data_IF_015704463960
#
_entry.id   IF_015704463960
#
_cell.length_a   1.000
_cell.length_b   1.000
_cell.length_c   1.000
_cell.angle_alpha   90.00
_cell.angle_beta   90.00
_cell.angle_gamma   90.00
#
_symmetry.space_group_name_H-M   'P 1'
#
loop_
_entity.id
_entity.type
_entity.pdbx_description
1 polymer ?
#
# COMPACT_ATOMS: atom_id res chain seq x y z
N UNK A 1 12.64 60.70 -22.70
CA UNK A 1 12.40 58.92 -22.47
C UNK A 1 11.01 58.55 -21.84
N UNK A 2 9.99 58.32 -22.19
CA UNK A 2 9.14 57.59 -21.97
C UNK A 2 8.73 56.28 -21.78
N UNK A 3 8.73 56.29 -20.43
CA UNK A 3 8.83 55.07 -19.91
C UNK A 3 7.65 54.23 -19.70
N UNK A 4 6.92 53.42 -20.96
CA UNK A 4 5.56 52.86 -20.71
C UNK A 4 5.62 52.34 -19.61
N UNK A 5 4.36 52.44 -18.30
CA UNK A 5 3.73 52.19 -17.33
C UNK A 5 3.06 50.64 -17.86
N UNK A 6 3.74 49.56 -17.75
CA UNK A 6 3.45 48.37 -18.05
C UNK A 6 2.06 48.31 -16.66
N UNK A 7 1.16 48.39 -17.07
CA UNK A 7 -0.57 48.55 -16.47
C UNK A 7 -0.48 46.81 -15.89
N UNK A 8 -0.07 46.77 -14.56
CA UNK A 8 -0.04 45.22 -13.70
C UNK A 8 -1.87 44.98 -14.13
N UNK A 9 -1.71 43.88 -14.97
CA UNK A 9 -3.35 43.34 -14.45
C UNK A 9 -4.11 42.89 -13.72
N UNK A 10 -4.89 43.30 -12.93
CA UNK A 10 -5.26 43.03 -11.65
C UNK A 10 -6.27 41.24 -11.72
N UNK A 11 -5.93 40.67 -10.89
CA UNK A 11 -5.65 39.14 -10.32
C UNK A 11 -7.03 39.33 -10.29
N UNK A 12 -8.00 38.23 -11.11
CA UNK A 12 -9.65 37.55 -10.77
C UNK A 12 -9.52 36.15 -10.00
N UNK A 13 -10.38 35.45 -9.24
CA UNK A 13 -10.69 34.80 -9.07
C UNK A 13 -10.30 33.56 -9.91
N UNK A 14 -10.91 33.62 -11.11
CA UNK A 14 -9.94 32.52 -12.36
C UNK A 14 -8.68 32.60 -12.59
N UNK A 15 -8.15 33.83 -12.53
CA UNK A 15 -6.22 33.63 -12.34
C UNK A 15 -5.90 32.72 -11.63
N UNK A 16 -6.52 33.02 -10.14
CA UNK A 16 -6.09 32.35 -8.51
C UNK A 16 -6.42 30.92 -9.09
N UNK A 17 -7.20 30.33 -9.84
CA UNK A 17 -7.67 29.08 -9.79
C UNK A 17 -7.08 28.38 -10.65
N UNK A 18 -6.87 29.33 -11.83
CA UNK A 18 -5.95 28.35 -12.93
C UNK A 18 -4.38 28.47 -12.76
N UNK A 19 -4.31 29.00 -11.88
CA UNK A 19 -2.35 28.81 -11.88
C UNK A 19 -1.99 27.22 -11.29
N UNK A 20 -1.24 27.32 -12.14
CA UNK A 20 -0.78 25.97 -12.13
C UNK A 20 0.68 25.36 -10.83
N UNK A 21 0.27 24.42 -10.38
CA UNK A 21 1.72 24.07 -9.68
C UNK A 21 2.63 22.53 -10.04
N UNK A 22 3.49 21.98 -10.18
CA UNK A 22 4.01 20.73 -10.10
C UNK A 22 3.65 19.98 -8.89
N UNK A 23 3.18 19.21 -9.46
CA UNK A 23 2.32 18.14 -8.19
C UNK A 23 3.29 16.77 -8.33
N UNK A 24 4.00 16.20 -9.12
CA UNK A 24 4.53 15.33 -9.28
C UNK A 24 6.01 15.36 -10.56
N UNK A 25 6.84 14.90 -10.36
CA UNK A 25 8.31 14.97 -11.13
C UNK A 25 8.89 13.92 -10.92
N UNK A 26 9.63 13.31 -12.44
CA UNK A 26 10.30 11.96 -12.07
C UNK A 26 11.23 12.17 -13.47
N UNK A 27 12.63 11.43 -13.19
CA UNK A 27 13.78 11.59 -14.24
C UNK A 27 14.02 9.96 -14.51
N UNK A 28 13.69 9.72 -15.71
CA UNK A 28 14.23 8.49 -16.22
C UNK A 28 15.58 7.52 -15.57
N UNK A 29 15.45 6.39 -15.21
CA UNK A 29 16.81 5.74 -14.68
C UNK A 29 18.35 6.20 -15.77
N UNK A 30 17.96 6.13 -17.31
CA UNK A 30 18.58 6.75 -17.72
C UNK A 30 19.34 8.25 -17.99
N UNK A 31 18.62 9.05 -17.20
CA UNK A 31 18.73 10.62 -16.97
C UNK A 31 18.06 11.53 -18.25
N UNK A 32 17.71 10.57 -19.69
CA UNK A 32 17.33 11.54 -20.58
C UNK A 32 15.91 11.41 -20.72
N UNK A 33 15.15 11.64 -19.78
CA UNK A 33 13.44 11.91 -19.65
C UNK A 33 13.14 12.58 -18.49
N UNK A 34 12.69 13.59 -18.88
CA UNK A 34 12.07 13.84 -17.60
C UNK A 34 10.89 14.37 -17.53
N UNK A 35 9.16 13.83 -16.68
CA UNK A 35 7.82 14.51 -16.76
C UNK A 35 8.30 15.07 -15.30
N UNK A 36 6.89 16.52 -15.75
CA UNK A 36 6.45 17.06 -14.84
C UNK A 36 4.74 17.07 -14.69
N UNK A 37 4.30 16.58 -13.89
CA UNK A 37 2.97 16.71 -13.67
C UNK A 37 2.24 17.96 -12.91
N UNK A 38 1.32 18.80 -13.37
CA UNK A 38 0.90 20.26 -13.75
C UNK A 38 -0.36 20.54 -13.39
N UNK A 39 -0.42 20.72 -12.00
CA UNK A 39 -2.62 20.33 -11.65
C UNK A 39 -2.97 22.21 -11.44
N UNK A 40 -4.05 22.51 -12.25
CA UNK A 40 -4.70 24.13 -11.02
C UNK A 40 -4.94 23.55 -10.34
N UNK A 41 -5.30 24.55 -9.32
CA UNK A 41 -5.96 24.43 -8.08
C UNK A 41 -7.23 23.86 -8.23
N UNK A 42 -8.60 24.10 -9.07
CA UNK A 42 -9.41 23.19 -9.52
C UNK A 42 -9.09 22.68 -11.22
N UNK A 43 -9.20 21.49 -11.94
CA UNK A 43 -9.18 21.30 -13.10
C UNK A 43 -8.28 20.29 -13.43
N UNK A 44 -8.62 19.75 -14.34
CA UNK A 44 -7.51 18.75 -15.38
C UNK A 44 -5.82 18.87 -15.06
N UNK A 45 -5.21 18.47 -14.47
CA UNK A 45 -4.12 17.89 -14.61
C UNK A 45 -3.34 17.69 -16.16
N UNK A 46 -1.96 18.10 -16.56
CA UNK A 46 -0.99 17.58 -17.30
C UNK A 46 -0.32 17.20 -17.06
N UNK A 47 0.44 16.46 -17.66
CA UNK A 47 1.85 15.51 -17.42
C UNK A 47 2.50 16.11 -18.83
N UNK A 48 3.19 16.79 -19.01
CA UNK A 48 4.42 17.41 -19.89
C UNK A 48 5.78 16.06 -19.55
N UNK A 49 6.25 15.83 -21.14
CA UNK A 49 7.41 14.93 -21.47
C UNK A 49 8.47 15.69 -22.26
N UNK A 50 9.50 15.77 -21.09
CA UNK A 50 10.32 16.54 -21.44
C UNK A 50 12.10 15.29 -22.05
N UNK A 51 12.71 16.00 -22.99
CA UNK A 51 14.05 15.24 -23.45
C UNK A 51 15.33 16.08 -22.52
N UNK A 52 16.83 14.99 -22.39
CA UNK A 52 17.75 16.19 -22.23
C UNK A 52 17.66 17.57 -22.05
N UNK A 53 17.23 17.92 -23.06
CA UNK A 53 17.21 19.24 -23.81
C UNK A 53 16.67 20.16 -23.49
N UNK A 54 15.81 19.87 -22.64
CA UNK A 54 14.72 20.48 -22.17
C UNK A 54 13.62 20.97 -22.96
N UNK A 55 13.33 20.10 -23.95
CA UNK A 55 12.69 20.27 -24.87
C UNK A 55 11.06 19.52 -25.12
N UNK A 56 9.88 19.65 -24.93
CA UNK A 56 8.68 19.25 -24.42
C UNK A 56 8.75 18.33 -25.69
N UNK A 57 8.21 16.85 -25.73
CA UNK A 57 8.28 15.47 -26.75
C UNK A 57 6.83 15.77 -26.70
N UNK A 58 5.87 15.44 -25.26
CA UNK A 58 4.82 14.86 -25.65
C UNK A 58 3.93 15.31 -24.14
N UNK A 59 2.61 15.52 -24.21
CA UNK A 59 1.57 16.30 -22.93
C UNK A 59 0.53 15.06 -23.16
N UNK A 60 -0.17 14.98 -22.08
CA UNK A 60 -1.03 14.18 -21.74
C UNK A 60 -2.24 14.75 -20.40
N UNK A 61 -3.19 14.78 -20.92
CA UNK A 61 -4.70 15.30 -20.24
C UNK A 61 -5.86 15.11 -20.63
N UNK A 62 -6.50 14.81 -19.63
CA UNK A 62 -6.49 14.42 -18.16
C UNK A 62 -5.52 13.63 -17.50
N UNK A 63 -4.54 13.77 -16.73
CA UNK A 63 -3.51 13.20 -16.24
C UNK A 63 -3.73 13.05 -14.40
N UNK A 64 -3.60 11.85 -14.46
CA UNK A 64 -3.75 11.76 -12.60
C UNK A 64 -2.39 11.07 -12.28
N UNK A 65 -1.57 10.37 -13.21
CA UNK A 65 0.01 10.33 -12.47
C UNK A 65 0.98 9.65 -13.79
N UNK A 66 2.45 9.75 -13.06
CA UNK A 66 2.87 8.99 -14.68
C UNK A 66 4.12 8.11 -14.06
N UNK A 67 4.54 7.33 -14.79
CA UNK A 67 6.08 6.20 -13.99
C UNK A 67 6.84 5.90 -15.32
N UNK A 68 8.11 6.23 -15.50
CA UNK A 68 8.87 5.58 -16.31
C UNK A 68 9.06 4.11 -16.36
N UNK A 69 9.62 3.33 -17.08
CA UNK A 69 9.31 2.22 -17.29
C UNK A 69 11.28 1.60 -16.49
N UNK A 70 11.85 0.58 -16.02
CA UNK A 70 12.72 0.43 -15.60
C UNK A 70 13.81 0.43 -16.79
N UNK A 71 13.65 0.17 -17.99
CA UNK A 71 14.37 0.34 -19.09
C UNK A 71 14.48 2.04 -19.66
N UNK A 72 13.56 2.49 -18.74
CA UNK A 72 13.69 4.18 -19.93
C UNK A 72 13.26 4.16 -20.92
N UNK A 73 12.60 2.98 -21.39
CA UNK A 73 11.68 3.21 -22.73
C UNK A 73 10.52 3.62 -22.92
N UNK A 74 9.87 3.36 -22.18
CA UNK A 74 8.47 3.53 -21.84
C UNK A 74 7.88 4.78 -20.40
N UNK A 75 6.71 5.57 -20.77
CA UNK A 75 6.48 6.54 -19.85
C UNK A 75 5.14 5.84 -19.81
N UNK A 76 4.73 5.01 -18.65
CA UNK A 76 2.74 4.87 -18.29
C UNK A 76 2.45 5.96 -17.82
N UNK A 77 1.38 6.93 -18.57
CA UNK A 77 0.55 7.27 -18.19
C UNK A 77 -1.04 7.10 -17.44
N UNK A 78 -1.27 7.42 -16.31
CA UNK A 78 -2.74 7.74 -15.91
C UNK A 78 -3.57 8.61 -16.33
N UNK A 79 -4.65 8.26 -17.19
CA UNK A 79 -5.84 9.27 -17.77
C UNK A 79 -6.83 8.52 -16.60
N UNK A 80 -7.32 9.88 -16.05
CA UNK A 80 -8.43 9.67 -15.68
C UNK A 80 -9.27 10.55 -16.25
N UNK A 81 -11.04 10.75 -15.89
CA UNK A 81 -12.11 10.95 -16.60
C UNK A 81 -11.82 12.33 -16.51
N UNK A 82 -12.24 13.03 -17.50
CA UNK A 82 -12.26 14.56 -17.13
C UNK A 82 -12.95 15.43 -16.23
N UNK A 83 -12.67 16.16 -15.23
CA UNK A 83 -13.50 16.75 -14.32
C UNK A 83 -14.86 17.08 -14.28
N UNK A 84 -15.04 17.76 -15.61
CA UNK A 84 -15.89 18.46 -16.21
C UNK A 84 -17.03 17.26 -16.80
N UNK A 85 -16.62 16.13 -17.52
CA UNK A 85 -17.56 15.14 -17.14
C UNK A 85 -17.80 14.41 -16.13
N UNK A 86 -17.23 14.12 -15.15
CA UNK A 86 -17.70 13.48 -13.62
C UNK A 86 -18.03 14.41 -12.99
N UNK A 87 -18.13 15.56 -13.15
CA UNK A 87 -19.27 16.73 -12.25
C UNK A 87 -20.41 16.25 -12.70
N UNK A 88 -20.64 16.64 -14.07
CA UNK A 88 -21.96 16.47 -14.74
C UNK A 88 -22.53 15.06 -15.01
N UNK A 89 -21.93 14.08 -14.55
CA UNK A 89 -22.17 13.05 -13.69
C UNK A 89 -23.12 12.87 -12.80
N UNK A 90 -21.94 13.10 -11.91
CA UNK A 90 -22.43 13.65 -10.36
C UNK A 90 -23.71 14.31 -10.14
N UNK A 91 -23.93 15.16 -10.90
CA UNK A 91 -25.07 16.03 -11.21
C UNK A 91 -26.43 15.50 -11.39
N UNK A 92 -26.65 14.52 -12.16
CA UNK A 92 -27.17 13.64 -12.73
C UNK A 92 -27.40 12.57 -11.97
N UNK A 93 -27.05 12.38 -10.54
CA UNK A 93 -26.61 11.09 -9.91
C UNK A 93 -26.42 10.01 -10.40
N UNK A 94 -25.68 10.00 -11.33
CA UNK A 94 -25.42 8.68 -11.79
C UNK A 94 -24.64 7.68 -10.73
N UNK A 95 -25.05 6.62 -10.98
CA UNK A 95 -24.35 5.39 -9.88
C UNK A 95 -22.88 5.04 -10.15
N UNK A 96 -22.33 4.69 -8.94
CA UNK A 96 -20.80 4.69 -9.11
C UNK A 96 -20.25 4.03 -10.01
N UNK A 97 -20.92 2.64 -10.60
CA UNK A 97 -20.86 1.95 -11.25
C UNK A 97 -20.93 1.91 -12.79
N UNK A 98 -21.36 3.15 -12.93
CA UNK A 98 -21.49 3.70 -14.43
C UNK A 98 -20.80 4.85 -14.73
N UNK A 99 -19.90 4.85 -13.85
CA UNK A 99 -18.95 6.47 -14.01
C UNK A 99 -17.96 6.13 -15.09
N UNK A 100 -17.33 6.83 -15.75
CA UNK A 100 -16.52 6.43 -16.45
C UNK A 100 -15.19 5.89 -15.92
N UNK A 101 -14.42 4.72 -16.71
CA UNK A 101 -12.85 4.58 -15.48
C UNK A 101 -11.99 5.07 -15.89
N UNK A 102 -10.89 5.23 -15.51
CA UNK A 102 -9.41 5.26 -15.74
C UNK A 102 -9.05 4.90 -16.83
N UNK A 103 -8.13 5.09 -17.96
CA UNK A 103 -7.43 4.84 -18.99
C UNK A 103 -5.67 4.54 -18.10
N UNK A 104 -4.80 3.95 -18.99
CA UNK A 104 -3.37 3.99 -19.21
C UNK A 104 -2.74 4.25 -20.73
N UNK A 105 -2.09 4.92 -20.54
CA UNK A 105 -1.50 6.11 -21.79
C UNK A 105 0.02 4.95 -21.68
N UNK A 106 0.34 3.52 -22.68
CA UNK A 106 1.98 3.51 -22.60
C UNK A 106 2.49 3.75 -24.52
N UNK A 107 3.30 5.12 -23.66
CA UNK A 107 4.27 5.97 -24.71
C UNK A 107 5.87 5.29 -24.49
N UNK A 108 5.92 4.52 -25.71
CA UNK A 108 7.72 4.54 -26.20
C UNK A 108 7.86 5.87 -26.38
N UNK A 109 8.94 5.97 -25.73
CA UNK A 109 10.10 7.08 -25.36
C UNK A 109 10.69 7.51 -26.87
N UNK A 110 10.99 6.57 -27.68
CA UNK A 110 12.04 6.58 -28.86
C UNK A 110 10.88 6.56 -29.82
N UNK A 111 9.74 5.70 -30.17
CA UNK A 111 8.97 5.44 -31.36
C UNK A 111 7.93 6.55 -31.62
N UNK A 112 7.75 7.54 -30.13
CA UNK A 112 6.95 8.45 -30.09
C UNK A 112 5.20 7.68 -30.41
N UNK A 113 4.95 6.70 -29.60
CA UNK A 113 3.88 5.99 -30.29
C UNK A 113 3.31 5.73 -29.21
N UNK A 114 1.91 5.61 -28.96
CA UNK A 114 1.25 5.68 -27.43
C UNK A 114 0.40 4.61 -28.22
N UNK A 115 -0.03 3.54 -27.21
CA UNK A 115 -0.96 2.63 -26.90
C UNK A 115 -1.67 3.08 -25.92
N UNK A 116 -2.97 2.61 -25.93
CA UNK A 116 -4.40 3.34 -24.80
C UNK A 116 -4.83 1.99 -24.16
N UNK A 117 -4.98 1.56 -23.14
CA UNK A 117 -5.68 0.48 -22.51
C UNK A 117 -7.01 1.26 -21.29
N UNK A 118 -8.17 0.96 -22.15
CA UNK A 118 -9.63 1.59 -21.78
C UNK A 118 -9.83 0.80 -20.24
N UNK A 119 -10.77 1.71 -19.67
CA UNK A 119 -11.37 0.74 -18.29
C UNK A 119 -10.46 0.45 -17.48
N UNK A 120 -8.97 1.22 -16.95
CA UNK A 120 -8.34 0.56 -15.83
C UNK A 120 -8.86 0.67 -14.71
N UNK A 121 -9.24 -0.58 -13.87
CA UNK A 121 -9.22 -0.18 -12.36
C UNK A 121 -8.39 -0.22 -11.10
N UNK A 122 -7.37 -1.45 -11.70
CA UNK A 122 -5.94 -1.24 -10.92
C UNK A 122 -4.94 -1.59 -11.86
N UNK A 123 -4.16 -1.08 -11.32
CA UNK A 123 -2.51 -1.53 -11.87
C UNK A 123 -1.57 -1.39 -11.40
N UNK A 124 -0.24 -1.85 -11.66
CA UNK A 124 0.99 -2.31 -11.25
C UNK A 124 2.24 -2.54 -11.85
N UNK A 125 3.30 -1.44 -12.09
CA UNK A 125 4.16 -1.79 -12.90
C UNK A 125 5.27 -1.99 -12.05
N UNK A 126 6.14 -3.36 -12.70
CA UNK A 126 7.31 -3.68 -12.28
C UNK A 126 8.98 -2.68 -12.07
N UNK A 127 9.21 -2.53 -10.92
CA UNK A 127 10.36 -1.82 -10.72
C UNK A 127 11.70 -1.99 -11.27
N UNK A 128 11.60 -3.23 -11.85
CA UNK A 128 12.76 -4.11 -12.46
C UNK A 128 13.25 -4.40 -13.83
N UNK A 129 11.77 -4.41 -14.60
CA UNK A 129 11.24 -5.11 -15.45
C UNK A 129 10.23 -4.58 -16.47
N UNK A 130 10.20 -4.72 -17.86
CA UNK A 130 9.08 -3.61 -18.35
C UNK A 130 8.05 -3.89 -18.64
N UNK A 131 7.58 -4.67 -17.16
CA UNK A 131 6.17 -5.32 -17.22
C UNK A 131 5.00 -4.67 -16.77
N UNK A 132 4.13 -4.84 -16.95
CA UNK A 132 2.38 -4.34 -16.39
C UNK A 132 1.50 -5.29 -16.34
N UNK A 133 0.71 -5.42 -14.95
CA UNK A 133 -0.25 -5.62 -14.54
C UNK A 133 -1.41 -4.71 -14.45
N UNK A 134 -2.75 -5.31 -14.77
CA UNK A 134 -3.60 -4.43 -14.55
C UNK A 134 -4.58 -5.39 -14.75
N UNK A 135 -5.89 -4.47 -13.78
CA UNK A 135 -7.18 -5.29 -14.30
C UNK A 135 -8.09 -4.45 -14.95
N UNK A 136 -9.31 -4.57 -15.72
CA UNK A 136 -10.27 -3.65 -16.20
C UNK A 136 -11.46 -3.88 -15.71
N UNK A 137 -12.53 -3.33 -16.01
CA UNK A 137 -13.93 -3.18 -15.98
C UNK A 137 -14.34 -3.11 -14.40
N UNK A 138 -15.29 -3.53 -14.14
CA UNK A 138 -15.94 -3.66 -12.78
C UNK A 138 -15.48 -4.25 -11.98
N UNK A 139 -15.77 -4.68 -10.69
CA UNK A 139 -15.49 -5.23 -9.69
C UNK A 139 -15.99 -6.67 -9.95
N UNK A 140 -17.19 -6.77 -10.56
CA UNK A 140 -17.33 -8.10 -11.22
C UNK A 140 -16.63 -8.75 -12.42
N UNK A 141 -15.62 -8.06 -13.08
CA UNK A 141 -14.56 -9.14 -14.20
C UNK A 141 -13.14 -8.64 -13.27
N UNK A 142 -13.18 -9.47 -12.52
CA UNK A 142 -11.68 -9.64 -12.13
C UNK A 142 -10.82 -9.93 -13.02
N UNK A 143 -10.61 -10.20 -13.81
CA UNK A 143 -9.20 -10.94 -14.51
C UNK A 143 -7.93 -9.79 -14.35
N UNK A 144 -7.06 -10.57 -14.32
CA UNK A 144 -5.37 -9.65 -14.38
C UNK A 144 -4.88 -9.74 -15.87
N UNK A 145 -4.89 -9.09 -16.22
CA UNK A 145 -3.57 -9.48 -17.09
C UNK A 145 -2.19 -9.00 -16.71
N UNK A 146 -1.29 -9.59 -17.12
CA UNK A 146 0.19 -9.56 -17.22
C UNK A 146 0.45 -9.00 -18.67
N UNK A 147 1.33 -8.16 -19.01
CA UNK A 147 2.25 -8.09 -20.44
C UNK A 147 3.29 -7.48 -20.49
N UNK A 148 4.14 -7.65 -21.19
CA UNK A 148 5.75 -7.00 -21.87
C UNK A 148 4.76 -5.33 -21.53
N UNK A 149 5.95 -4.58 -21.93
CA UNK A 149 5.49 -2.98 -22.14
C UNK A 149 5.53 -3.09 -23.47
N UNK A 150 6.14 -3.90 -24.37
CA UNK A 150 6.37 -3.53 -25.98
C UNK A 150 5.27 -4.35 -26.40
N UNK A 151 4.32 -5.24 -25.55
CA UNK A 151 3.62 -5.72 -26.25
C UNK A 151 3.84 -7.57 -26.69
N UNK A 152 5.10 -7.74 -26.91
CA UNK A 152 5.57 -9.14 -27.06
C UNK A 152 4.74 -10.41 -26.79
N UNK A 153 4.80 -10.57 -24.91
CA UNK A 153 4.00 -11.06 -24.53
C UNK A 153 2.84 -11.12 -23.52
N UNK A 154 1.50 -11.76 -23.27
CA UNK A 154 0.36 -11.45 -22.55
C UNK A 154 -0.03 -12.48 -22.24
N UNK A 155 -0.26 -12.39 -20.70
CA UNK A 155 -1.08 -13.64 -20.33
C UNK A 155 -2.24 -13.34 -19.04
N UNK A 156 -3.41 -13.61 -19.19
CA UNK A 156 -4.48 -13.28 -18.03
C UNK A 156 -4.67 -14.64 -17.29
N UNK A 157 -4.94 -14.15 -16.03
CA UNK A 157 -5.93 -15.00 -14.65
C UNK A 157 -7.11 -14.10 -14.43
N UNK A 158 -8.08 -15.49 -14.34
CA UNK A 158 -9.28 -15.01 -13.97
C UNK A 158 -9.67 -15.54 -12.81
N UNK A 159 -10.61 -14.60 -11.81
CA UNK A 159 -11.12 -14.73 -10.57
C UNK A 159 -9.84 -13.59 -9.47
N UNK A 160 -9.39 -13.15 -9.43
CA UNK A 160 -7.98 -12.15 -9.30
C UNK A 160 -8.50 -11.14 -8.01
N UNK A 161 -7.92 -11.42 -6.76
CA UNK A 161 -9.01 -10.55 -5.98
C UNK A 161 -7.80 -9.30 -5.13
N UNK A 162 -6.30 -9.95 -5.76
CA UNK A 162 -5.15 -8.98 -5.14
C UNK A 162 -3.71 -9.39 -5.81
N UNK A 163 -3.19 -8.22 -6.35
CA UNK A 163 -1.82 -8.92 -6.63
C UNK A 163 -0.46 -7.69 -6.81
N UNK A 164 1.02 -8.07 -7.01
CA UNK A 164 1.65 -7.15 -6.69
C UNK A 164 3.02 -7.74 -6.98
N UNK A 165 4.16 -6.35 -7.48
CA UNK A 165 4.99 -7.18 -8.19
C UNK A 165 6.34 -7.15 -6.75
N UNK A 166 7.13 -7.87 -7.11
CA UNK A 166 8.65 -8.52 -6.15
C UNK A 166 8.75 -6.66 -6.84
N UNK A 167 9.89 -6.23 -5.25
CA UNK A 167 10.53 -4.74 -5.62
C UNK A 167 12.11 -5.27 -6.57
N UNK A 168 12.24 -6.03 -6.09
CA UNK A 168 13.41 -6.63 -7.28
C UNK A 168 13.30 -8.52 -7.90
N UNK A 169 13.76 -8.60 -8.70
CA UNK A 169 12.90 -9.74 -9.82
C UNK A 169 11.69 -9.75 -10.42
N UNK A 170 11.99 -10.63 -11.38
CA UNK A 170 10.93 -10.09 -12.56
C UNK A 170 9.03 -11.34 -11.94
N UNK A 171 9.21 -11.28 -10.59
CA UNK A 171 7.97 -12.15 -9.94
C UNK A 171 6.93 -11.00 -9.88
N UNK A 172 5.91 -12.16 -10.03
CA UNK A 172 4.42 -11.13 -9.53
C UNK A 172 3.70 -12.09 -8.60
N UNK A 173 3.00 -11.68 -7.30
CA UNK A 173 1.91 -12.31 -6.70
C UNK A 173 0.39 -12.08 -7.27
N UNK A 174 -0.02 -13.15 -6.60
CA UNK A 174 -1.46 -12.95 -7.37
C UNK A 174 -2.40 -13.83 -6.48
N UNK A 175 -3.53 -13.70 -6.13
CA UNK A 175 -4.62 -14.05 -5.08
C UNK A 175 -5.59 -14.30 -6.02
N UNK A 176 -6.50 -15.73 -5.79
CA UNK A 176 -7.46 -16.09 -6.74
C UNK A 176 -8.36 -16.55 -5.67
N UNK A 177 -9.53 -16.13 -5.90
CA UNK A 177 -10.85 -16.35 -5.39
C UNK A 177 -11.04 -18.03 -5.68
N UNK A 178 -11.08 -18.67 -6.69
CA UNK A 178 -11.59 -19.68 -7.58
C UNK A 178 -12.84 -19.67 -8.37
N UNK A 179 -12.95 -20.54 -9.17
CA UNK A 179 -13.87 -20.76 -9.66
C UNK A 179 -14.72 -22.09 -9.42
N UNK A 180 -15.86 -22.81 -9.55
CA UNK A 180 -16.44 -23.71 -9.09
C UNK A 180 -17.39 -23.77 -10.41
N UNK A 181 -17.29 -22.76 -11.43
CA UNK A 181 -18.36 -23.15 -12.36
C UNK A 181 -17.79 -23.92 -13.43
N UNK A 182 -18.62 -24.97 -13.69
CA UNK A 182 -18.31 -26.51 -14.48
C UNK A 182 -17.91 -26.37 -16.07
N UNK A 183 -17.69 -24.92 -16.55
CA UNK A 183 -17.11 -24.87 -17.68
C UNK A 183 -15.37 -24.32 -17.57
N UNK A 184 -15.26 -23.91 -16.61
CA UNK A 184 -13.84 -23.30 -15.73
C UNK A 184 -13.21 -23.31 -14.69
N UNK A 185 -13.21 -24.38 -14.07
CA UNK A 185 -12.69 -24.94 -12.48
C UNK A 185 -10.84 -24.50 -12.02
N UNK A 186 -11.28 -22.98 -11.84
CA UNK A 186 -10.46 -22.35 -11.16
C UNK A 186 -9.85 -22.61 -9.49
N UNK A 187 -8.36 -23.08 -8.96
CA UNK A 187 -8.09 -23.08 -8.03
C UNK A 187 -8.00 -21.95 -7.40
N UNK A 188 -8.66 -21.37 -5.75
CA UNK A 188 -8.68 -20.68 -5.25
C UNK A 188 -7.35 -20.47 -4.50
N UNK A 189 -6.74 -19.66 -4.26
CA UNK A 189 -5.47 -19.74 -3.83
C UNK A 189 -4.67 -18.68 -4.01
N UNK A 190 -3.20 -18.54 -3.43
CA UNK A 190 -2.04 -17.80 -3.44
C UNK A 190 -0.66 -18.23 -4.61
N UNK A 191 -0.82 -17.41 -5.80
CA UNK A 191 0.00 -17.56 -6.63
C UNK A 191 1.05 -16.82 -6.65
N UNK A 192 2.23 -17.23 -7.02
CA UNK A 192 3.23 -16.19 -8.17
C UNK A 192 3.52 -16.77 -9.58
N UNK A 193 3.62 -15.78 -10.29
CA UNK A 193 3.83 -15.66 -11.71
C UNK A 193 4.91 -15.21 -12.29
N UNK A 194 6.15 -16.01 -13.08
CA UNK A 194 7.58 -15.24 -13.45
C UNK A 194 7.58 -15.41 -15.02
N UNK A 195 7.43 -14.86 -16.17
CA UNK A 195 7.49 -14.75 -17.54
C UNK A 195 8.14 -16.23 -17.77
N UNK A 196 9.33 -16.40 -17.30
CA UNK A 196 10.17 -17.98 -17.49
C UNK A 196 9.22 -18.99 -17.02
N UNK A 197 8.98 -19.41 -15.97
CA UNK A 197 8.54 -20.08 -15.21
C UNK A 197 6.62 -20.46 -15.08
N UNK A 198 5.69 -19.60 -15.74
CA UNK A 198 4.68 -19.66 -15.21
C UNK A 198 4.06 -19.56 -14.09
N UNK A 199 2.87 -19.73 -13.86
CA UNK A 199 2.39 -19.69 -12.55
C UNK A 199 2.46 -21.26 -11.27
N UNK A 200 3.23 -20.59 -10.20
CA UNK A 200 3.02 -21.97 -9.31
C UNK A 200 2.68 -21.01 -8.07
N UNK A 201 1.18 -22.56 -7.80
CA UNK A 201 0.91 -22.21 -6.50
C UNK A 201 1.68 -22.03 -5.53
N UNK A 202 1.11 -21.03 -4.19
CA UNK A 202 1.92 -21.36 -2.93
C UNK A 202 0.88 -21.40 -1.70
N UNK A 203 -0.02 -21.55 -1.92
CA UNK A 203 -0.95 -21.94 -0.53
C UNK A 203 -2.37 -22.04 -1.84
N UNK A 204 -3.33 -23.12 -1.36
CA UNK A 204 -4.97 -23.21 -1.46
C UNK A 204 -5.97 -23.07 -0.44
N UNK A 205 -6.94 -21.79 -0.67
CA UNK A 205 -7.67 -21.85 -0.10
C UNK A 205 -8.74 -20.59 -0.40
N UNK A 206 -9.61 -20.85 0.01
CA UNK A 206 -10.57 -19.73 -0.47
C UNK A 206 -11.09 -18.73 0.79
N UNK A 207 -9.97 -18.47 1.66
CA UNK A 207 -10.66 -17.83 2.65
C UNK A 207 -9.74 -16.51 1.80
N UNK A 208 -9.33 -15.34 2.95
CA UNK A 208 -9.02 -14.10 2.65
C UNK A 208 -7.42 -13.61 2.93
N UNK A 209 -6.73 -13.56 1.96
CA UNK A 209 -5.16 -13.00 2.01
C UNK A 209 -4.97 -11.52 2.29
N UNK A 210 -4.31 -10.94 3.15
CA UNK A 210 -3.96 -9.78 3.13
C UNK A 210 -2.43 -9.97 3.72
N UNK A 211 -1.89 -8.60 3.19
CA UNK A 211 -0.43 -8.12 3.42
C UNK A 211 0.32 -8.82 3.30
N UNK A 212 0.15 -9.45 1.64
CA UNK A 212 1.40 -9.63 0.94
C UNK A 212 2.31 -9.56 0.70
N UNK A 213 3.78 -9.61 0.84
CA UNK A 213 4.93 -8.84 0.75
C UNK A 213 5.75 -9.49 0.35
N UNK A 214 6.79 -9.44 -0.74
CA UNK A 214 7.88 -10.41 -1.09
C UNK A 214 9.21 -9.56 -0.05
N UNK A 215 10.06 -10.59 -0.13
CA UNK A 215 11.26 -10.01 0.07
C UNK A 215 12.08 -9.34 -0.61
N UNK A 216 12.90 -8.84 -0.71
CA UNK A 216 13.86 -7.57 -1.78
C UNK A 216 14.43 -8.11 -3.25
N UNK A 217 14.05 -9.56 -2.97
CA UNK A 217 15.14 -10.30 -3.86
C UNK A 217 13.87 -11.08 -4.54
N UNK A 218 12.53 -10.62 -4.46
CA UNK A 218 11.08 -12.19 -5.00
C UNK A 218 11.35 -13.47 -4.86
N UNK A 219 12.81 -13.94 -3.54
CA UNK A 219 12.91 -15.49 -3.80
C UNK A 219 11.89 -16.02 -2.09
N UNK A 220 11.23 -15.00 -1.79
CA UNK A 220 10.30 -15.01 -0.10
C UNK A 220 9.12 -14.37 -0.25
N UNK A 221 7.86 -14.89 -0.04
CA UNK A 221 6.84 -14.45 0.14
C UNK A 221 5.94 -14.70 1.28
N UNK A 222 5.83 -13.83 2.32
CA UNK A 222 4.81 -14.01 3.42
C UNK A 222 3.57 -13.30 3.65
N UNK A 223 2.61 -13.81 3.58
CA UNK A 223 1.19 -13.25 3.71
C UNK A 223 0.58 -13.55 4.75
N UNK A 224 -0.44 -12.76 5.48
CA UNK A 224 -1.43 -13.19 6.69
C UNK A 224 -3.26 -13.51 5.90
N UNK A 225 -3.07 -15.16 6.15
CA UNK A 225 -4.67 -15.38 5.71
C UNK A 225 -5.78 -15.82 7.36
N UNK A 226 -6.89 -15.99 6.54
CA UNK A 226 -7.89 -16.25 7.35
C UNK A 226 -9.01 -17.32 6.18
N UNK A 227 -9.23 -18.20 6.66
CA UNK A 227 -10.29 -19.22 6.15
C UNK A 227 -11.33 -18.87 6.81
N UNK A 228 -12.66 -17.49 7.06
CA UNK A 228 -13.07 -17.34 7.09
C UNK A 228 -13.33 -15.65 7.31
N UNK A 229 -14.28 -15.30 6.43
CA UNK A 229 -14.19 -13.91 5.98
C UNK A 229 -14.63 -12.73 7.01
N UNK A 230 -15.67 -13.10 7.97
CA UNK A 230 -16.70 -12.92 8.84
C UNK A 230 -15.57 -12.70 10.01
N UNK A 231 -14.50 -13.30 10.62
CA UNK A 231 -13.60 -13.65 11.34
C UNK A 231 -11.93 -13.13 11.34
N UNK A 232 -11.98 -12.76 9.90
CA UNK A 232 -10.87 -12.35 9.51
C UNK A 232 -9.75 -11.26 10.67
N UNK A 233 -10.84 -10.56 12.18
CA UNK A 233 -9.88 -9.68 12.38
C UNK A 233 -9.15 -10.39 13.49
N UNK A 234 -9.70 -11.65 13.89
CA UNK A 234 -9.60 -12.62 15.01
C UNK A 234 -8.92 -13.74 14.83
N UNK A 235 -8.81 -14.21 13.85
CA UNK A 235 -7.84 -15.54 12.68
C UNK A 235 -7.27 -15.30 12.30
N UNK A 236 -6.40 -14.34 11.76
CA UNK A 236 -5.23 -14.28 10.88
C UNK A 236 -4.32 -15.10 11.34
N UNK A 237 -3.47 -16.10 10.39
CA UNK A 237 -2.14 -16.85 10.39
C UNK A 237 -1.71 -16.14 9.55
N UNK A 238 -0.37 -16.72 9.62
CA UNK A 238 1.12 -16.15 9.39
C UNK A 238 1.65 -17.16 8.40
N UNK A 239 2.36 -16.74 6.86
CA UNK A 239 2.63 -18.26 6.32
C UNK A 239 3.88 -17.53 5.60
N UNK A 240 4.55 -18.12 5.57
CA UNK A 240 5.96 -17.68 4.81
C UNK A 240 6.17 -19.11 3.48
N UNK A 241 6.49 -18.59 2.29
CA UNK A 241 6.93 -19.04 1.01
C UNK A 241 7.96 -18.79 0.91
N UNK A 242 8.98 -19.79 0.30
CA UNK A 242 10.37 -19.78 0.44
C UNK A 242 10.67 -20.36 -0.85
N UNK A 243 11.67 -19.50 -2.00
CA UNK A 243 11.89 -19.93 -3.23
C UNK A 243 10.47 -20.92 -4.11
N UNK A 244 9.16 -20.28 -4.30
CA UNK A 244 8.32 -20.74 -4.60
C UNK A 244 7.79 -22.12 -4.25
N UNK A 245 7.78 -22.49 -3.22
CA UNK A 245 7.04 -23.91 -2.36
C UNK A 245 6.17 -23.35 -1.70
N UNK A 246 5.59 -24.41 -1.62
CA UNK A 246 4.21 -24.20 -0.65
C UNK A 246 4.51 -23.46 0.22
N UNK A 247 3.73 -22.77 0.58
CA UNK A 247 3.60 -22.12 2.37
C UNK A 247 3.61 -22.65 3.65
N UNK A 248 4.65 -22.30 4.60
CA UNK A 248 4.52 -23.46 5.33
C UNK A 248 3.50 -22.03 6.84
N UNK A 249 2.85 -22.18 7.96
CA UNK A 249 2.67 -21.76 9.17
C UNK A 249 3.74 -21.52 9.76
N UNK A 250 4.21 -19.92 10.38
CA UNK A 250 4.87 -19.57 10.88
C UNK A 250 4.14 -19.71 12.43
N UNK A 251 2.81 -18.40 12.23
CA UNK A 251 1.88 -18.17 13.45
C UNK A 251 0.85 -17.90 13.74
N UNK A 252 0.25 -18.29 14.55
CA UNK A 252 -1.11 -18.40 14.66
C UNK A 252 -1.80 -17.81 15.92
N UNK A 253 -3.01 -17.79 15.83
CA UNK A 253 -3.64 -16.99 16.95
C UNK A 253 -3.02 -17.51 18.36
N UNK A 254 -2.50 -18.45 18.57
CA UNK A 254 -2.29 -19.56 19.40
C UNK A 254 -0.73 -19.76 19.76
N UNK A 255 -0.13 -18.78 19.19
CA UNK A 255 1.43 -18.35 19.30
C UNK A 255 1.92 -18.10 20.78
N UNK A 256 2.32 -19.07 21.40
CA UNK A 256 3.30 -18.53 22.70
C UNK A 256 4.29 -17.50 22.57
N UNK A 257 4.36 -17.25 21.61
CA UNK A 257 5.38 -15.50 21.99
C UNK A 257 4.54 -14.21 21.73
N UNK A 258 3.56 -14.25 21.54
CA UNK A 258 2.55 -13.33 22.01
C UNK A 258 2.14 -13.00 23.04
N UNK A 259 1.79 -12.01 23.46
CA UNK A 259 1.44 -11.47 25.28
C UNK A 259 0.14 -12.27 25.27
N UNK A 260 -0.54 -12.39 26.29
CA UNK A 260 -2.08 -13.35 26.63
C UNK A 260 -3.05 -12.43 26.24
N UNK A 261 -3.64 -12.64 25.18
CA UNK A 261 -4.86 -12.41 24.67
C UNK A 261 -4.08 -11.68 23.28
N UNK A 262 -3.16 -11.60 23.11
CA UNK A 262 -3.05 -10.79 21.31
C UNK A 262 -3.06 -11.78 20.64
N UNK A 263 -3.26 -11.21 19.24
CA UNK A 263 -3.23 -11.96 18.21
C UNK A 263 -2.64 -11.16 16.95
N UNK A 264 -2.44 -11.74 16.04
CA UNK A 264 -1.98 -11.15 14.68
C UNK A 264 -2.60 -9.71 14.02
N UNK A 265 -1.99 -8.90 13.61
CA UNK A 265 -3.15 -7.83 13.40
C UNK A 265 -3.07 -7.55 11.76
N UNK A 266 -3.76 -7.12 11.21
CA UNK A 266 -3.21 -6.63 9.20
C UNK A 266 -3.13 -5.39 9.58
N UNK A 267 -3.33 -4.80 10.20
CA UNK A 267 -3.25 -2.95 10.32
C UNK A 267 -1.63 -2.61 10.38
N UNK A 268 -0.68 -3.64 10.09
CA UNK A 268 0.59 -3.56 9.88
C UNK A 268 1.06 -4.23 8.92
N UNK A 269 1.74 -3.44 7.56
CA UNK A 269 2.51 -4.16 7.07
C UNK A 269 3.59 -5.46 7.25
N UNK A 270 3.35 -6.44 7.07
CA UNK A 270 4.79 -7.51 6.82
C UNK A 270 5.66 -6.61 5.93
N UNK A 271 7.06 -7.19 6.52
CA UNK A 271 7.98 -6.55 5.83
C UNK A 271 9.17 -7.29 5.93
N UNK A 272 10.01 -7.91 5.34
CA UNK A 272 11.21 -8.27 5.61
C UNK A 272 12.59 -7.07 5.84
N UNK A 273 13.77 -7.80 6.52
CA UNK A 273 14.60 -6.65 6.78
C UNK A 273 15.50 -7.47 5.36
N UNK A 274 15.76 -6.31 5.22
CA UNK A 274 16.95 -6.07 3.49
C UNK A 274 17.33 -7.73 3.20
N UNK A 275 18.49 -8.05 4.05
CA UNK A 275 18.93 -9.24 4.17
C UNK A 275 18.29 -10.66 3.98
N UNK A 276 16.54 -10.50 3.75
CA UNK A 276 15.64 -11.47 4.12
C UNK A 276 15.78 -12.45 4.94
N UNK A 277 16.51 -12.13 6.79
CA UNK A 277 16.82 -12.73 7.38
C UNK A 277 15.83 -13.07 8.52
N UNK A 278 15.23 -11.65 8.01
CA UNK A 278 14.26 -11.38 9.77
C UNK A 278 12.54 -11.21 8.67
N UNK A 279 11.68 -11.31 9.33
CA UNK A 279 9.83 -10.72 9.12
C UNK A 279 9.39 -10.15 10.20
N UNK A 280 8.89 -8.75 9.79
CA UNK A 280 8.66 -8.15 10.62
C UNK A 280 6.79 -8.28 10.16
N UNK A 281 5.56 -8.36 11.49
CA UNK A 281 4.89 -8.19 11.56
C UNK A 281 4.04 -7.99 12.27
N UNK A 282 2.50 -7.23 12.42
CA UNK A 282 1.98 -6.47 13.17
C UNK A 282 1.22 -7.37 14.28
N UNK A 283 1.42 -7.11 15.84
CA UNK A 283 0.47 -7.91 16.71
C UNK A 283 -0.83 -6.87 17.48
N UNK A 284 -1.83 -7.45 17.96
CA UNK A 284 -2.40 -6.30 18.83
C UNK A 284 -3.33 -7.15 20.16
N UNK A 285 -3.33 -6.52 20.78
CA UNK A 285 -4.77 -7.27 21.83
C UNK A 285 -5.87 -7.87 21.02
N UNK A 286 -6.13 -8.38 21.10
CA UNK A 286 -7.44 -9.08 20.64
C UNK A 286 -8.75 -8.08 20.38
N UNK A 287 -9.20 -7.87 19.48
CA UNK A 287 -10.54 -6.61 19.23
C UNK A 287 -11.60 -7.27 19.98
N UNK A 288 -12.55 -6.55 20.69
CA UNK A 288 -13.25 -6.38 21.26
C UNK A 288 -14.71 -7.07 20.64
N UNK A 289 -15.34 -7.76 20.43
CA UNK A 289 -16.67 -8.28 19.48
C UNK A 289 -17.43 -7.22 19.73
N UNK A 290 -18.24 -6.90 18.79
CA UNK A 290 -18.99 -5.96 18.69
C UNK A 290 -20.34 -6.51 19.62
N UNK A 291 -20.64 -6.35 20.59
CA UNK A 291 -22.04 -6.59 21.26
C UNK A 291 -23.13 -6.19 19.94
N UNK A 292 -23.88 -7.30 19.50
CA UNK A 292 -24.54 -7.10 18.33
C UNK A 292 -26.40 -8.07 19.22
N UNK A 293 -26.23 -7.79 20.70
CA UNK A 293 -27.73 -7.74 21.28
C UNK A 293 -28.13 -6.58 21.12
N UNK A 294 -27.77 -5.45 21.39
CA UNK A 294 -28.08 -4.11 21.63
C UNK A 294 -28.06 -3.16 20.32
N UNK A 295 -29.50 -2.66 19.79
CA UNK A 295 -29.19 -1.70 18.82
C UNK A 295 -27.98 -0.83 18.85
N UNK A 296 -27.80 0.32 17.67
CA UNK A 296 -26.97 1.04 18.06
C UNK A 296 -27.42 2.03 18.47
N UNK A 297 -28.60 2.82 18.44
CA UNK A 297 -29.53 3.39 19.02
C UNK A 297 -29.94 3.42 20.27
N UNK A 298 -29.55 2.26 20.60
CA UNK A 298 -30.01 1.88 22.45
C UNK A 298 -29.00 2.23 22.99
N UNK A 299 -27.64 2.28 22.23
CA UNK A 299 -26.32 1.77 23.07
C UNK A 299 -26.12 3.44 24.08
N UNK A 300 -25.70 3.29 25.29
CA UNK A 300 -25.56 4.90 25.77
C UNK A 300 -24.30 4.88 25.25
N UNK A 301 -24.40 6.48 25.25
CA UNK A 301 -23.16 7.33 24.63
C UNK A 301 -22.72 8.26 25.49
N UNK A 302 -22.08 7.36 26.24
CA UNK A 302 -20.94 8.62 27.77
C UNK A 302 -20.08 8.56 27.46
N UNK A 303 -19.37 10.26 27.67
CA UNK A 303 -18.27 10.72 27.76
C UNK A 303 -17.90 10.80 28.93
N UNK A 304 -16.60 10.46 29.23
CA UNK A 304 -16.00 10.54 30.49
C UNK A 304 -14.80 11.83 30.51
N UNK A 305 -14.79 12.55 30.90
CA UNK A 305 -14.01 13.52 30.89
C UNK A 305 -12.92 13.12 32.48
N UNK A 306 -11.69 12.58 32.14
CA UNK A 306 -11.11 12.52 33.52
C UNK A 306 -9.49 13.47 33.62
N UNK A 307 -9.66 14.43 34.58
CA UNK A 307 -8.28 15.70 34.65
C UNK A 307 -7.03 14.50 34.88
N UNK A 308 -6.92 13.08 35.21
CA UNK A 308 -6.00 12.78 35.12
C UNK A 308 -5.74 11.79 34.42
N UNK A 309 -6.69 12.02 33.12
CA UNK A 309 -5.86 11.30 31.75
C UNK A 309 -4.85 12.20 31.11
N UNK A 310 -3.45 11.52 30.59
CA UNK A 310 -2.61 12.05 29.55
C UNK A 310 -2.79 12.84 28.54
N UNK A 311 -3.95 12.56 27.77
CA UNK A 311 -4.58 13.14 26.53
C UNK A 311 -5.88 13.53 26.84
N UNK A 312 -6.19 14.84 26.24
CA UNK A 312 -7.53 15.37 26.55
C UNK A 312 -8.54 14.55 25.64
N UNK A 313 -9.69 14.64 25.73
CA UNK A 313 -10.72 13.87 25.76
C UNK A 313 -11.27 14.12 24.21
N UNK A 314 -11.64 15.05 23.96
CA UNK A 314 -11.34 15.82 22.21
C UNK A 314 -10.28 15.00 21.35
N UNK A 315 -9.02 14.80 21.85
CA UNK A 315 -8.01 14.25 21.01
C UNK A 315 -8.19 12.94 21.24
N UNK A 316 -8.81 12.27 21.79
CA UNK A 316 -8.80 11.02 22.25
C UNK A 316 -9.64 10.59 20.80
N UNK A 317 -10.92 11.03 20.70
CA UNK A 317 -11.99 10.85 19.97
C UNK A 317 -11.21 11.29 18.28
N UNK A 318 -10.58 12.12 18.25
CA UNK A 318 -9.79 12.58 17.01
C UNK A 318 -9.06 11.25 16.36
N UNK A 319 -7.96 10.70 17.30
CA UNK A 319 -7.25 9.79 17.49
C UNK A 319 -8.07 8.11 17.47
N UNK A 320 -9.14 8.07 17.95
CA UNK A 320 -9.83 6.82 18.14
C UNK A 320 -9.90 6.10 16.62
N UNK A 321 -9.75 6.23 15.76
CA UNK A 321 -9.57 5.18 14.53
C UNK A 321 -8.40 4.85 14.44
N UNK A 322 -7.55 5.86 14.66
CA UNK A 322 -6.09 5.32 14.30
C UNK A 322 -5.91 4.53 15.74
N UNK A 323 -6.07 4.69 16.95
CA UNK A 323 -5.51 3.81 18.12
C UNK A 323 -6.57 2.77 17.83
N UNK A 324 -7.83 2.25 17.45
CA UNK A 324 -8.25 1.18 16.99
C UNK A 324 -7.57 0.08 16.01
N UNK A 325 -6.67 0.57 15.39
CA UNK A 325 -5.67 0.64 14.28
C UNK A 325 -4.62 0.10 15.02
N UNK A 326 -4.05 0.74 15.71
CA UNK A 326 -2.84 0.53 16.57
C UNK A 326 -2.37 -1.01 16.83
N UNK A 327 -1.13 -1.27 16.15
CA UNK A 327 -0.39 -2.57 16.00
C UNK A 327 1.40 -2.38 16.80
N UNK A 328 1.35 -3.58 17.05
CA UNK A 328 3.09 -3.93 17.92
C UNK A 328 3.56 -4.40 17.27
N UNK A 329 5.13 -4.23 16.44
CA UNK A 329 5.71 -4.83 16.06
C UNK A 329 6.38 -6.08 16.42
N UNK A 330 6.30 -7.70 16.40
CA UNK A 330 6.80 -8.80 16.44
C UNK A 330 7.62 -8.79 15.11
N UNK A 331 8.56 -9.83 15.37
CA UNK A 331 10.02 -10.40 14.26
C UNK A 331 9.91 -11.50 14.59
N UNK A 332 9.70 -12.33 13.31
CA UNK A 332 10.31 -13.97 13.08
C UNK A 332 12.03 -13.92 12.52
N UNK A 333 12.40 -14.58 13.20
CA UNK A 333 13.60 -14.99 13.18
C UNK A 333 13.55 -15.96 11.99
N UNK A 334 14.65 -16.32 10.88
CA UNK A 334 14.18 -17.04 9.85
C UNK A 334 15.66 -18.05 9.95
N UNK A 335 16.26 -17.55 10.76
CA UNK A 335 17.80 -18.59 10.74
C UNK A 335 17.42 -19.62 11.74
N UNK A 336 16.68 -19.19 12.78
CA UNK A 336 16.60 -19.50 14.34
C UNK A 336 15.08 -20.18 14.04
N UNK A 337 14.14 -20.17 13.76
CA UNK A 337 13.03 -20.01 13.33
C UNK A 337 12.15 -19.38 14.60
N UNK A 338 12.48 -18.76 15.18
CA UNK A 338 11.82 -18.33 16.64
C UNK A 338 10.83 -16.91 16.28
N UNK A 339 9.94 -16.47 17.20
CA UNK A 339 9.09 -15.42 17.00
C UNK A 339 9.81 -14.36 18.16
N UNK A 340 9.54 -12.74 18.23
CA UNK A 340 10.17 -12.38 19.27
C UNK A 340 9.18 -10.82 19.24
N UNK A 341 8.61 -10.71 20.36
CA UNK A 341 7.76 -9.99 20.39
C UNK A 341 8.26 -8.74 20.80
N UNK A 342 8.38 -7.53 19.90
CA UNK A 342 9.28 -6.63 20.32
C UNK A 342 8.54 -5.06 20.83
N UNK A 343 7.83 -4.49 20.62
CA UNK A 343 6.56 -3.41 21.49
C UNK A 343 5.71 -3.76 21.79
N UNK A 344 5.61 -3.22 23.15
CA UNK A 344 4.52 -3.49 23.77
C UNK A 344 3.46 -2.30 24.19
N UNK A 345 2.58 -2.29 24.69
CA UNK A 345 1.75 -1.20 25.23
C UNK A 345 2.19 0.05 25.63
N UNK A 346 3.36 -0.77 26.68
CA UNK A 346 4.63 0.47 27.29
C UNK A 346 5.08 1.02 25.94
N UNK A 347 6.25 0.48 25.78
CA UNK A 347 6.81 1.44 24.43
C UNK A 347 6.22 0.45 22.70
N UNK A 348 5.49 1.36 22.22
CA UNK A 348 4.92 1.12 21.08
C UNK A 348 5.77 1.55 19.96
N UNK A 349 6.63 2.41 19.89
CA UNK A 349 7.36 3.06 18.99
C UNK A 349 8.46 2.13 18.87
N UNK A 350 8.29 1.70 17.64
CA UNK A 350 10.19 0.76 16.69
C UNK A 350 10.66 1.29 16.06
N UNK A 351 12.29 1.10 16.08
CA UNK A 351 12.91 1.63 14.98
C UNK A 351 13.88 0.94 15.19
N UNK A 352 13.98 0.40 13.87
CA UNK A 352 15.15 -0.79 13.59
C UNK A 352 16.45 -0.47 12.85
N UNK A 353 17.31 -0.70 12.94
CA UNK A 353 18.79 -0.20 12.32
C UNK A 353 18.69 -1.38 11.11
N UNK A 354 19.51 -0.53 10.28
CA UNK A 354 20.13 -1.32 9.31
C UNK A 354 18.96 -2.29 8.08
N UNK A 355 18.07 -0.90 7.93
CA UNK A 355 16.96 -1.88 7.12
C UNK A 355 16.65 -2.83 8.01
N UNK A 356 16.47 -3.22 9.32
CA UNK A 356 16.17 -4.50 9.79
C UNK A 356 17.35 -5.62 9.97
N UNK A 357 18.15 -5.97 9.14
CA UNK A 357 19.83 -6.53 9.24
C UNK A 357 20.27 -6.62 10.56
N UNK A 358 20.32 -5.45 11.45
CA UNK A 358 20.94 -5.39 12.55
C UNK A 358 20.32 -6.03 13.42
N UNK A 359 20.76 -6.50 14.84
CA UNK A 359 20.39 -7.37 16.10
C UNK A 359 20.00 -6.55 16.88
N UNK A 360 19.45 -4.98 16.42
CA UNK A 360 19.58 -3.83 17.44
C UNK A 360 18.34 -3.61 17.22
N UNK A 361 17.13 -3.13 18.27
CA UNK A 361 16.25 -2.00 18.01
C UNK A 361 15.76 -1.29 18.70
N UNK A 362 15.62 0.16 18.49
CA UNK A 362 15.33 1.07 19.26
C UNK A 362 13.78 1.00 19.89
N UNK A 363 13.23 0.98 20.83
CA UNK A 363 12.43 1.03 21.41
C UNK A 363 11.94 2.64 22.12
N UNK A 364 10.85 3.19 21.89
CA UNK A 364 10.80 4.31 22.26
C UNK A 364 8.82 4.42 22.76
N UNK A 365 8.91 5.46 23.87
CA UNK A 365 7.56 5.87 24.63
C UNK A 365 7.64 6.85 25.14
N UNK A 366 6.08 7.95 24.57
CA UNK A 366 6.57 9.15 25.10
C UNK A 366 5.18 9.11 26.53
N UNK A 367 4.45 8.12 27.32
CA UNK A 367 3.47 7.77 27.92
C UNK A 367 3.61 7.96 28.78
N UNK A 368 4.81 8.36 29.24
CA UNK A 368 5.86 9.15 30.88
C UNK A 368 5.22 10.60 30.90
N UNK A 369 5.34 10.82 29.68
CA UNK A 369 5.46 12.77 29.42
C UNK A 369 3.98 13.72 28.90
N UNK A 370 3.18 12.52 28.54
CA UNK A 370 1.95 12.88 27.79
C UNK A 370 1.25 14.14 29.03
N UNK A 371 1.34 13.87 30.32
CA UNK A 371 0.58 15.53 31.03
C UNK A 371 1.14 16.95 30.67
N UNK A 372 2.95 16.28 31.02
CA UNK A 372 3.56 17.81 30.84
C UNK A 372 3.45 18.14 29.28
N UNK A 373 3.74 16.97 28.42
CA UNK A 373 3.55 17.86 27.16
C UNK A 373 2.01 18.49 26.83
N UNK A 374 0.98 18.46 27.32
CA UNK A 374 -0.19 18.91 27.32
C UNK A 374 -0.35 21.04 27.92
N UNK A 375 0.84 20.98 28.91
CA UNK A 375 0.62 22.36 29.10
C UNK A 375 2.41 23.36 29.01
N UNK A 376 3.13 22.22 28.52
CA UNK A 376 4.37 22.74 27.91
C UNK A 376 5.02 23.01 26.35
N UNK A 377 3.71 22.42 25.83
CA UNK A 377 3.78 21.98 24.50
C UNK A 377 4.61 20.83 23.77
N UNK A 378 5.10 20.17 22.21
CA UNK A 378 5.48 18.82 21.97
C UNK A 378 7.06 19.21 22.82
N UNK A 379 6.63 18.56 24.14
CA UNK A 379 8.60 18.09 24.77
C UNK A 379 8.40 16.56 23.96
N UNK A 380 9.89 16.80 23.61
CA UNK A 380 10.25 15.57 22.75
C UNK A 380 11.25 15.19 24.07
N UNK A 381 10.44 14.18 24.86
CA UNK A 381 11.06 13.70 25.87
C UNK A 381 10.70 12.34 25.58
N UNK A 382 11.32 11.03 25.68
CA UNK A 382 10.80 10.01 25.36
C UNK A 382 11.67 9.02 26.37
N UNK A 383 11.28 7.97 26.69
CA UNK A 383 11.80 7.04 26.93
C UNK A 383 12.30 5.79 26.55
N UNK A 384 13.34 5.10 26.55
CA UNK A 384 14.08 4.62 25.00
C UNK A 384 14.51 2.97 25.76
N UNK A 385 14.24 1.82 24.87
CA UNK A 385 14.56 0.51 25.19
C UNK A 385 15.08 0.19 24.09
N UNK A 386 16.73 -0.14 24.25
CA UNK A 386 17.42 -0.80 23.21
C UNK A 386 17.07 -2.38 23.11
N UNK A 387 16.73 -2.84 22.10
CA UNK A 387 16.04 -4.58 22.49
C UNK A 387 17.55 -5.34 21.54
N UNK A 388 18.19 -6.15 22.20
CA UNK A 388 19.23 -7.01 21.42
C UNK A 388 19.13 -8.44 21.19
N UNK A 389 18.88 -9.16 20.23
CA UNK A 389 18.43 -10.06 19.99
C UNK A 389 19.50 -11.43 20.56
N UNK A 390 20.42 -11.17 21.12
CA UNK A 390 21.42 -11.66 21.85
C UNK A 390 20.91 -11.53 23.37
N UNK A 391 20.31 -11.35 23.95
CA UNK A 391 20.34 -11.65 25.41
C UNK A 391 18.31 -12.22 25.43
N UNK A 392 19.07 -13.31 26.37
CA UNK A 392 18.27 -14.19 27.10
C UNK A 392 17.58 -13.38 28.10
N UNK A 393 16.43 -13.50 28.18
CA UNK A 393 15.95 -12.59 29.42
C UNK A 393 16.65 -13.24 30.61
N UNK A 394 17.28 -13.19 31.43
CA UNK A 394 18.09 -13.69 32.79
C UNK A 394 16.62 -13.37 33.69
N UNK A 395 16.03 -14.66 34.11
CA UNK A 395 14.89 -14.52 35.11
C UNK A 395 15.85 -13.54 36.63
N UNK A 396 14.86 -12.57 37.09
CA UNK A 396 14.92 -12.36 37.93
C UNK A 396 13.82 -11.60 38.76
#
# INVERSE_FOLDING_TARGET
MLQAQVTKKTLTWDDVVSWKQITDKAVSDNGKWVFCKMAPWRGDATVYLYNEMGEEKASFQPAEGASFSSSSQFLVVTEKPALKVTEELKLKKTKEENMPMNKLVIYNLQANEKEVIDSIRSFKLSETADWLAYQRGSKADSALYVRALDGSKSVSFATVTDFGFAKKGNVLFYTSAGSDKQEKKETAGLFTYAPENGSTLLYEGKGVFKNVSFDEKGDKLAFLYCAEKDSAATALSLYISEKNAMARLIADRKNSAFPAGWVISENENIRFSANSGRLFFGTAPEPKQKDTTMLAENRPNVQVWNWNEGIQYTQQLNDKAKELKRTYTAVFNLKSNKIYQLATIDMPDLKVADEGNAPLALLTSSKAYEKESMWKGSLLRRRFRIYRESFRPQEA
#
